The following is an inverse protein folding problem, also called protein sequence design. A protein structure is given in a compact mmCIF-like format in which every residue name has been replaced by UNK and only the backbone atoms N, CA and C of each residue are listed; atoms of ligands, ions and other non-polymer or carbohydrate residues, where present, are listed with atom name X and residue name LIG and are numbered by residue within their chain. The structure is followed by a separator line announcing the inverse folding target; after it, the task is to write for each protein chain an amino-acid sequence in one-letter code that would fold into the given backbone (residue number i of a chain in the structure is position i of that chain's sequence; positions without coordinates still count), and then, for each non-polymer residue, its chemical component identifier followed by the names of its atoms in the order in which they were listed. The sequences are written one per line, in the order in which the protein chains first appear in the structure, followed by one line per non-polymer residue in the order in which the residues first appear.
data_IF_002872046145
#
_entry.id   IF_002872046145
#
_cell.length_a   1.000
_cell.length_b   1.000
_cell.length_c   1.000
_cell.angle_alpha   90.00
_cell.angle_beta   90.00
_cell.angle_gamma   90.00
#
_symmetry.space_group_name_H-M   'P 1'
#
loop_
_entity.id
_entity.type
_entity.pdbx_description
1 polymer ?
#
# COMPACT_ATOMS: atom_id res chain seq x y z
N UNK A 1 -25.62 3.88 14.88
CA UNK A 1 -25.42 3.69 12.96
C UNK A 1 -25.41 1.97 13.19
N UNK A 2 -27.01 1.96 12.28
CA UNK A 2 -27.23 0.42 12.30
C UNK A 2 -25.71 -0.33 11.32
N UNK A 3 -25.01 -1.10 11.67
CA UNK A 3 -24.30 -2.03 11.31
C UNK A 3 -24.68 -3.25 10.49
N UNK A 4 -25.93 -2.94 9.43
CA UNK A 4 -26.19 -3.92 9.11
C UNK A 4 -25.44 -4.79 7.89
N UNK A 5 -24.75 -5.68 8.52
CA UNK A 5 -23.70 -6.56 8.05
C UNK A 5 -24.64 -7.28 6.54
N UNK A 6 -25.16 -6.30 5.45
CA UNK A 6 -26.04 -7.38 4.84
C UNK A 6 -25.69 -8.02 3.67
N UNK A 7 -24.28 -8.81 4.16
CA UNK A 7 -24.06 -10.12 3.05
C UNK A 7 -25.11 -11.03 2.39
N UNK A 8 -25.34 -10.78 1.05
CA UNK A 8 -26.12 -11.61 0.20
C UNK A 8 -26.53 -13.15 0.53
N UNK A 9 -27.79 -13.63 0.47
CA UNK A 9 -27.87 -14.91 1.63
C UNK A 9 -27.44 -16.03 0.57
N UNK A 10 -26.93 -15.76 -0.43
CA UNK A 10 -26.39 -16.37 -1.22
C UNK A 10 -24.96 -17.37 -1.56
N UNK A 11 -24.29 -16.17 -0.19
CA UNK A 11 -22.76 -16.08 -0.23
C UNK A 11 -22.58 -16.76 1.43
N UNK A 12 -22.12 -18.50 1.40
CA UNK A 12 -22.13 -18.84 2.08
C UNK A 12 -20.70 -18.21 3.09
N UNK A 13 -21.29 -18.00 3.80
CA UNK A 13 -20.10 -16.94 5.25
C UNK A 13 -19.75 -17.87 6.61
N UNK A 14 -18.34 -18.18 7.04
CA UNK A 14 -18.25 -18.95 7.65
C UNK A 14 -18.99 -18.34 9.17
N UNK A 15 -19.31 -18.75 10.21
CA UNK A 15 -20.34 -18.49 11.59
C UNK A 15 -19.38 -17.34 12.17
N UNK A 16 -18.30 -17.33 12.29
CA UNK A 16 -17.61 -16.63 13.29
C UNK A 16 -16.98 -15.38 12.41
N UNK A 17 -17.19 -15.22 10.64
CA UNK A 17 -17.15 -13.68 10.50
C UNK A 17 -18.05 -13.40 10.43
N UNK A 18 -19.87 -13.57 10.58
CA UNK A 18 -20.90 -13.11 10.40
C UNK A 18 -20.88 -11.67 11.35
N UNK A 19 -20.43 -11.75 12.31
CA UNK A 19 -20.36 -10.60 13.49
C UNK A 19 -19.18 -9.61 13.11
N UNK A 20 -18.57 -9.88 11.90
CA UNK A 20 -17.21 -8.92 12.16
C UNK A 20 -17.49 -8.01 10.87
N UNK A 21 -17.00 -6.65 11.49
CA UNK A 21 -17.14 -5.56 10.54
C UNK A 21 -15.96 -5.31 9.75
N UNK A 22 -15.93 -5.13 8.41
CA UNK A 22 -14.66 -4.54 7.89
C UNK A 22 -14.25 -3.66 8.79
N UNK A 23 -12.57 -3.67 8.96
CA UNK A 23 -12.19 -2.78 9.10
C UNK A 23 -11.85 -1.52 8.57
N UNK A 24 -12.27 0.26 8.98
CA UNK A 24 -11.59 1.21 8.46
C UNK A 24 -12.12 2.29 10.14
N UNK A 25 -10.67 2.61 9.89
CA UNK A 25 -10.22 3.88 10.29
C UNK A 25 -11.20 5.01 10.54
N UNK A 26 -12.08 5.60 11.25
CA UNK A 26 -13.11 6.34 11.32
C UNK A 26 -12.27 7.75 10.89
N UNK A 27 -12.64 8.71 9.85
CA UNK A 27 -12.66 9.86 9.12
C UNK A 27 -13.17 10.73 10.14
N UNK A 28 -12.23 11.43 11.55
CA UNK A 28 -12.82 12.38 11.64
C UNK A 28 -11.82 13.55 11.22
N UNK A 29 -12.76 14.84 11.27
CA UNK A 29 -12.46 16.41 11.41
C UNK A 29 -11.72 16.53 12.04
N UNK A 30 -10.54 16.38 12.41
CA UNK A 30 -10.02 17.03 14.17
C UNK A 30 -8.46 17.73 13.63
N UNK A 31 -7.91 18.75 14.32
CA UNK A 31 -6.98 19.68 14.16
C UNK A 31 -5.91 18.69 14.47
N UNK A 32 -5.73 17.72 14.82
CA UNK A 32 -4.95 16.54 15.40
C UNK A 32 -5.06 15.30 14.85
N UNK A 33 -5.57 14.57 13.63
CA UNK A 33 -5.38 13.08 13.37
C UNK A 33 -4.45 12.22 14.00
N UNK A 34 -4.55 11.29 15.08
CA UNK A 34 -3.68 10.63 15.93
C UNK A 34 -4.39 8.81 15.96
N UNK A 35 -5.46 9.13 14.97
CA UNK A 35 -6.26 7.71 14.82
C UNK A 35 -5.50 7.06 14.05
N UNK A 36 -4.83 7.52 12.87
CA UNK A 36 -3.74 6.56 11.76
C UNK A 36 -2.37 6.86 12.12
N UNK A 37 -1.89 6.41 11.31
CA UNK A 37 -0.79 5.43 11.34
C UNK A 37 0.09 6.29 10.16
N UNK A 38 -0.07 7.82 9.88
CA UNK A 38 -0.06 8.86 9.06
C UNK A 38 1.34 9.90 8.98
N UNK A 39 1.85 9.98 8.31
CA UNK A 39 3.22 11.02 8.31
C UNK A 39 2.38 12.79 8.45
N UNK A 40 2.58 13.21 9.52
CA UNK A 40 2.28 14.37 9.70
C UNK A 40 3.17 15.32 8.47
N UNK A 41 4.50 15.08 8.47
CA UNK A 41 5.03 15.93 7.59
C UNK A 41 4.48 16.10 6.16
N UNK A 42 4.29 17.27 5.32
CA UNK A 42 4.42 16.91 3.86
C UNK A 42 5.91 16.88 2.96
N UNK A 43 5.46 16.42 1.74
CA UNK A 43 6.73 16.06 1.29
C UNK A 43 7.29 16.99 0.45
N UNK A 44 8.44 17.33 0.85
CA UNK A 44 9.36 18.09 0.33
C UNK A 44 8.90 18.96 -1.20
N UNK A 45 9.40 19.86 -1.43
CA UNK A 45 9.12 20.85 -2.65
C UNK A 45 9.99 19.85 -3.78
N UNK A 46 11.33 19.75 -3.50
CA UNK A 46 12.16 18.54 -4.53
C UNK A 46 11.88 17.13 -4.76
N UNK A 47 11.15 16.68 -3.57
CA UNK A 47 10.50 15.36 -3.78
C UNK A 47 9.38 15.56 -4.69
N UNK A 48 8.06 16.46 -4.54
CA UNK A 48 7.02 16.99 -5.56
C UNK A 48 7.43 16.75 -6.35
N UNK A 49 8.41 17.55 -7.06
CA UNK A 49 8.91 18.13 -8.74
C UNK A 49 9.09 16.37 -8.93
N UNK A 50 9.76 15.40 -8.55
CA UNK A 50 10.64 14.44 -8.95
C UNK A 50 9.67 13.85 -9.29
N UNK A 51 8.33 13.82 -8.41
CA UNK A 51 7.02 12.71 -8.51
C UNK A 51 6.69 13.09 -9.44
N UNK A 52 6.09 14.45 -9.59
CA UNK A 52 5.19 15.04 -11.13
C UNK A 52 5.97 14.72 -12.23
N UNK A 53 6.95 14.84 -11.93
CA UNK A 53 8.07 14.54 -13.39
C UNK A 53 8.09 13.15 -14.01
N UNK A 54 8.10 11.94 -12.65
CA UNK A 54 8.24 11.03 -13.27
C UNK A 54 6.69 10.69 -13.69
N UNK A 55 5.93 11.07 -12.78
CA UNK A 55 4.07 10.57 -13.56
C UNK A 55 3.78 11.14 -14.88
N UNK A 56 4.55 12.25 -15.58
CA UNK A 56 4.40 12.83 -16.82
C UNK A 56 4.78 11.80 -17.47
N UNK A 57 5.93 11.43 -17.17
CA UNK A 57 7.11 10.33 -18.17
C UNK A 57 5.88 8.60 -18.05
N UNK A 58 5.18 8.36 -17.39
CA UNK A 58 4.90 7.30 -17.28
C UNK A 58 3.49 7.34 -17.81
N UNK A 59 2.95 8.41 -17.81
CA UNK A 59 1.63 8.17 -18.09
C UNK A 59 1.49 8.53 -19.81
N UNK A 60 2.25 8.55 -20.44
CA UNK A 60 2.05 8.69 -22.00
C UNK A 60 2.42 6.80 -21.89
N UNK A 61 2.55 6.17 -21.26
CA UNK A 61 2.17 4.71 -21.70
C UNK A 61 1.12 3.84 -20.71
N UNK A 62 0.66 4.69 -19.80
CA UNK A 62 -0.42 3.79 -19.13
C UNK A 62 -1.70 2.94 -19.98
N UNK A 63 -1.38 3.19 -20.70
CA UNK A 63 -2.19 2.11 -22.19
C UNK A 63 -1.54 0.85 -22.12
N UNK A 64 -0.57 0.34 -21.57
CA UNK A 64 0.78 -0.55 -21.96
C UNK A 64 0.18 -1.52 -20.04
N UNK A 65 1.00 -2.44 -20.29
CA UNK A 65 1.24 -3.35 -19.07
C UNK A 65 2.00 -2.86 -18.17
N UNK A 66 1.81 -2.62 -17.37
CA UNK A 66 3.25 -2.44 -16.06
C UNK A 66 4.40 -3.59 -16.50
N UNK A 67 5.87 -2.98 -15.87
CA UNK A 67 6.56 -4.11 -14.98
C UNK A 67 5.87 -5.14 -14.23
N UNK A 68 5.74 -6.14 -14.96
CA UNK A 68 5.19 -7.26 -14.05
C UNK A 68 6.02 -7.56 -13.16
N UNK A 69 7.26 -7.42 -12.54
CA UNK A 69 8.39 -8.06 -11.79
C UNK A 69 8.52 -6.85 -10.95
N UNK A 70 8.39 -5.75 -11.38
CA UNK A 70 8.60 -4.65 -10.45
C UNK A 70 10.38 -4.09 -10.18
N UNK A 71 11.03 -4.93 -11.28
CA UNK A 71 12.32 -4.67 -11.13
C UNK A 71 12.93 -3.59 -10.55
N UNK A 72 12.63 -2.58 -11.53
CA UNK A 72 13.74 -0.82 -10.90
C UNK A 72 13.40 -0.58 -9.48
N UNK A 73 11.87 -1.22 -8.92
CA UNK A 73 11.52 -0.70 -7.25
C UNK A 73 12.55 -1.75 -6.87
N UNK A 74 12.69 -3.05 -7.04
CA UNK A 74 12.94 -4.04 -6.12
C UNK A 74 14.17 -3.68 -6.20
N UNK A 75 15.33 -3.11 -7.22
CA UNK A 75 16.68 -2.78 -7.00
C UNK A 75 16.67 -1.52 -6.43
N UNK A 76 15.98 -0.40 -6.00
CA UNK A 76 16.30 0.49 -5.34
C UNK A 76 15.99 0.13 -4.10
N UNK A 77 15.11 -0.69 -3.83
CA UNK A 77 14.67 -1.06 -2.13
C UNK A 77 15.50 -1.57 -1.87
N UNK A 78 16.22 -2.77 -2.45
CA UNK A 78 17.37 -3.32 -1.96
C UNK A 78 18.51 -3.22 -1.57
N UNK A 79 18.79 -1.44 -2.41
CA UNK A 79 19.53 -0.61 -2.31
C UNK A 79 19.28 -0.06 -0.92
N UNK A 80 18.20 0.79 -0.75
CA UNK A 80 17.74 1.01 0.25
C UNK A 80 18.23 0.92 1.53
N UNK A 81 17.39 -0.35 1.48
CA UNK A 81 17.44 -1.28 2.87
C UNK A 81 18.92 -1.77 3.10
N UNK A 82 19.86 -1.80 2.39
CA UNK A 82 21.02 -2.31 2.48
C UNK A 82 21.99 -1.48 3.55
N UNK A 83 21.72 0.11 2.42
CA UNK A 83 22.45 1.23 3.21
C UNK A 83 22.18 1.26 4.56
N UNK A 84 20.81 1.40 4.64
CA UNK A 84 19.89 1.40 6.39
C UNK A 84 20.36 0.44 7.25
N UNK A 85 20.56 -1.09 6.57
CA UNK A 85 20.92 -2.10 7.47
C UNK A 85 22.46 -2.64 7.51
N UNK A 86 23.13 -1.90 7.06
CA UNK A 86 24.22 -3.32 6.77
C UNK A 86 24.42 -4.19 6.08
N UNK A 87 22.82 -4.85 5.83
CA UNK A 87 22.76 -6.02 5.72
C UNK A 87 22.83 -6.38 3.97
N UNK A 88 23.34 -6.55 3.37
CA UNK A 88 23.61 -7.11 1.73
C UNK A 88 22.09 -7.80 1.36
N UNK A 89 20.95 -6.96 0.37
CA UNK A 89 20.10 -6.94 -0.26
C UNK A 89 20.29 -7.18 -1.74
N UNK A 90 19.16 -8.01 -2.20
CA UNK A 90 19.43 -8.04 -3.69
C UNK A 90 17.71 -8.18 -4.04
N UNK A 91 17.73 -8.07 -5.72
CA UNK A 91 16.15 -8.63 -6.02
C UNK A 91 15.31 -9.66 -5.76
N UNK A 92 15.99 -10.57 -5.69
CA UNK A 92 15.61 -11.91 -5.80
C UNK A 92 14.49 -11.82 -3.71
N UNK A 93 15.95 -11.13 -2.63
CA UNK A 93 15.10 -10.86 -1.01
C UNK A 93 13.81 -10.13 -1.27
N UNK A 94 13.31 -9.43 -2.17
CA UNK A 94 12.32 -8.26 -2.30
C UNK A 94 11.32 -9.00 -3.14
N UNK A 95 10.21 -8.62 -2.67
CA UNK A 95 8.93 -8.46 -3.17
C UNK A 95 8.07 -7.43 -3.19
N UNK A 96 7.26 -6.56 -3.97
CA UNK A 96 6.67 -5.69 -4.02
C UNK A 96 5.02 -5.69 -3.93
N UNK A 97 4.51 -5.43 -3.38
CA UNK A 97 2.94 -5.21 -3.57
C UNK A 97 2.37 -3.44 -3.32
N UNK A 98 0.86 -3.99 -3.54
CA UNK A 98 0.14 -2.63 -3.06
C UNK A 98 -0.82 -2.68 -1.81
N UNK A 99 0.70 -2.05 -0.82
CA UNK A 99 0.53 -2.51 0.25
C UNK A 99 0.54 -3.33 1.38
N UNK A 100 0.79 -3.36 2.65
CA UNK A 100 1.28 -4.82 3.42
C UNK A 100 -0.12 -5.23 3.09
N UNK A 101 -1.29 -4.84 3.40
CA UNK A 101 -2.62 -5.71 2.91
C UNK A 101 -2.27 -7.31 2.27
N UNK A 102 -1.86 -6.86 0.71
CA UNK A 102 -1.50 -7.57 0.03
C UNK A 102 -0.66 -9.08 -0.13
N UNK A 103 0.59 -8.43 0.64
CA UNK A 103 1.62 -8.89 1.15
C UNK A 103 1.25 -9.97 1.95
N UNK A 104 0.50 -10.06 3.42
CA UNK A 104 0.02 -10.54 4.22
C UNK A 104 -1.02 -11.44 3.48
N UNK A 105 -2.21 -11.13 2.60
CA UNK A 105 -3.07 -11.82 2.33
C UNK A 105 -2.01 -13.58 1.28
N UNK A 106 -0.82 -12.63 0.93
CA UNK A 106 -0.24 -13.83 -0.10
C UNK A 106 0.24 -14.91 0.37
N UNK A 107 0.85 -14.76 1.84
CA UNK A 107 1.50 -15.79 3.17
C UNK A 107 0.71 -16.94 3.09
N UNK A 108 -0.71 -16.16 3.50
CA UNK A 108 -1.87 -17.22 4.01
C UNK A 108 -2.46 -17.42 2.86
#
# INVERSE_FOLDING_TARGET
MSNSNNWPTWLPLREPLKPMSPYGAPQVAASAQLNTNENPFAPSTALVAAITKRVGEVSATLNRYPDRDAIALRVGLAKYITAQTGVSFDVANLWAANGSNEIIQSIF
#
